data_IF_860763614772
#
_entry.id   IF_860763614772
#
_cell.length_a   1.000
_cell.length_b   1.000
_cell.length_c   1.000
_cell.angle_alpha   90.00
_cell.angle_beta   90.00
_cell.angle_gamma   90.00
#
_symmetry.space_group_name_H-M   'P 1'
#
loop_
_entity.id
_entity.type
_entity.pdbx_description
1 polymer ?
#
# COMPACT_ATOMS: atom_id res chain seq x y z
N UNK A 1 17.15 -24.94 14.13
CA UNK A 1 16.38 -24.41 12.87
C UNK A 1 15.22 -23.88 13.31
N UNK A 2 15.14 -22.63 13.00
CA UNK A 2 14.17 -21.91 12.97
C UNK A 2 12.99 -22.23 12.26
N UNK A 3 11.75 -22.38 12.34
CA UNK A 3 10.73 -22.79 11.51
C UNK A 3 10.79 -21.98 10.75
N UNK A 4 10.40 -21.93 9.56
CA UNK A 4 10.35 -21.10 8.06
C UNK A 4 8.71 -20.37 8.31
N UNK A 5 8.23 -18.98 9.17
CA UNK A 5 7.24 -18.53 8.92
C UNK A 5 6.40 -18.57 7.97
N UNK A 6 5.67 -19.53 8.06
CA UNK A 6 4.70 -19.57 6.97
C UNK A 6 3.61 -18.35 6.87
N UNK A 7 3.53 -17.50 6.29
CA UNK A 7 2.33 -16.76 6.20
C UNK A 7 0.88 -17.37 6.31
N UNK A 8 -0.20 -16.67 6.51
CA UNK A 8 -1.59 -16.90 6.94
C UNK A 8 -2.46 -17.27 5.81
N UNK A 9 -3.35 -17.22 5.13
CA UNK A 9 -4.48 -17.86 4.46
C UNK A 9 -4.31 -15.96 3.96
N UNK A 10 -4.55 -14.95 5.02
CA UNK A 10 -4.86 -13.54 4.22
C UNK A 10 -4.15 -13.01 3.58
N UNK A 11 -2.30 -13.05 4.13
CA UNK A 11 -1.38 -12.83 3.34
C UNK A 11 -0.87 -13.44 2.36
N UNK A 12 -1.04 -14.55 2.39
CA UNK A 12 -0.98 -15.33 1.25
C UNK A 12 -2.21 -14.71 -0.28
N UNK A 13 -3.56 -14.97 0.50
CA UNK A 13 -4.13 -14.49 -0.63
C UNK A 13 -4.05 -12.67 -1.04
N UNK A 14 -3.17 -11.96 -0.03
CA UNK A 14 -2.79 -10.55 -0.90
C UNK A 14 -1.26 -10.71 -1.88
N UNK A 15 -0.43 -11.90 -1.25
CA UNK A 15 0.76 -11.88 -1.85
C UNK A 15 0.23 -12.33 -3.16
N UNK A 16 -0.39 -13.11 -3.23
CA UNK A 16 -0.71 -13.96 -4.76
C UNK A 16 -1.97 -13.12 -5.47
N UNK A 17 -2.31 -12.06 -5.10
CA UNK A 17 -3.65 -10.85 -5.57
C UNK A 17 -3.03 -9.85 -6.74
N UNK A 18 -3.49 -10.30 -7.99
CA UNK A 18 -3.08 -9.69 -9.13
C UNK A 18 -4.08 -8.70 -9.99
N UNK A 19 -3.42 -7.70 -10.53
CA UNK A 19 -4.35 -6.32 -11.23
C UNK A 19 -3.59 -7.07 -12.78
N UNK A 20 -4.36 -7.28 -14.11
CA UNK A 20 -3.90 -7.16 -15.48
C UNK A 20 -3.82 -5.69 -15.95
N UNK A 21 -3.06 -5.49 -16.62
CA UNK A 21 -2.42 -4.17 -17.29
C UNK A 21 -2.04 -4.34 -18.40
N UNK A 22 -2.85 -3.01 -19.37
CA UNK A 22 -2.65 -3.28 -20.58
C UNK A 22 -1.98 -1.83 -21.09
N UNK A 23 -0.41 -1.90 -21.16
CA UNK A 23 0.67 -0.65 -21.31
C UNK A 23 0.82 -0.65 -23.02
N UNK A 24 0.68 0.35 -23.09
CA UNK A 24 1.05 1.05 -24.22
C UNK A 24 1.77 2.13 -24.03
N UNK A 25 2.42 2.77 -25.40
CA UNK A 25 3.68 3.92 -25.57
C UNK A 25 3.82 4.30 -27.10
N UNK A 26 3.90 5.26 -26.95
CA UNK A 26 3.27 6.01 -28.59
C UNK A 26 4.55 5.72 -29.63
N UNK A 27 5.45 4.62 -29.36
CA UNK A 27 6.21 4.48 -30.31
C UNK A 27 6.18 2.63 -30.75
N UNK A 28 5.01 2.37 -30.47
CA UNK A 28 4.82 1.06 -30.83
C UNK A 28 2.97 0.68 -30.95
N UNK A 29 3.05 0.35 -31.88
CA UNK A 29 1.39 -0.15 -32.11
C UNK A 29 0.95 -1.45 -31.28
N UNK A 30 1.95 -2.01 -30.52
CA UNK A 30 1.50 -3.41 -29.97
C UNK A 30 1.82 -3.08 -28.26
N UNK A 31 0.93 -3.25 -27.56
CA UNK A 31 0.62 -2.92 -26.11
C UNK A 31 1.43 -3.99 -25.72
N UNK A 32 1.64 -4.02 -24.30
CA UNK A 32 2.33 -4.79 -23.49
C UNK A 32 1.38 -5.31 -22.17
N UNK A 33 1.29 -6.62 -22.66
CA UNK A 33 0.20 -7.31 -21.31
C UNK A 33 0.58 -7.48 -20.06
N UNK A 34 -0.02 -8.05 -18.93
CA UNK A 34 0.95 -8.43 -18.12
C UNK A 34 -0.07 -8.46 -16.91
N UNK A 35 -0.15 -9.49 -15.98
CA UNK A 35 -0.42 -9.68 -14.95
C UNK A 35 0.76 -9.42 -13.79
N UNK A 36 0.29 -7.86 -12.61
CA UNK A 36 1.23 -8.11 -11.68
C UNK A 36 0.83 -7.88 -10.11
N UNK A 37 1.46 -8.20 -9.03
CA UNK A 37 1.10 -8.07 -7.86
C UNK A 37 0.59 -7.12 -7.52
N UNK A 38 -0.71 -7.02 -6.34
CA UNK A 38 -1.20 -5.75 -6.06
C UNK A 38 -0.16 -5.65 -4.90
N UNK A 39 0.83 -5.82 -4.30
CA UNK A 39 1.62 -5.28 -3.44
C UNK A 39 3.14 -5.06 -3.99
N UNK A 40 3.05 -5.17 -5.13
CA UNK A 40 4.62 -4.18 -5.94
C UNK A 40 4.23 -2.98 -6.51
N UNK A 41 5.08 -2.31 -7.07
CA UNK A 41 5.43 -1.07 -7.90
C UNK A 41 5.09 -0.85 -9.13
N UNK A 42 5.18 -0.42 -9.92
CA UNK A 42 4.59 0.38 -11.39
C UNK A 42 6.34 0.29 -11.57
N UNK A 43 7.15 1.15 -11.29
CA UNK A 43 8.39 1.66 -11.68
C UNK A 43 9.47 0.06 -11.43
N UNK A 44 9.25 -0.98 -10.92
CA UNK A 44 9.79 -2.60 -11.37
C UNK A 44 9.36 -3.04 -12.83
N UNK A 45 8.72 -2.65 -13.05
CA UNK A 45 8.27 -3.09 -14.49
C UNK A 45 9.66 -2.20 -15.69
N UNK A 46 10.00 -0.97 -15.55
CA UNK A 46 10.45 -0.11 -16.04
C UNK A 46 11.81 -0.67 -16.77
N UNK A 47 12.53 -1.60 -16.58
CA UNK A 47 13.64 -2.02 -17.10
C UNK A 47 13.01 -3.07 -18.14
N UNK A 48 12.43 -3.94 -18.37
CA UNK A 48 11.43 -5.21 -19.11
C UNK A 48 10.70 -3.87 -19.73
N UNK A 49 10.31 -2.69 -19.95
CA UNK A 49 9.32 -2.04 -20.51
C UNK A 49 10.25 -1.18 -21.43
N UNK A 50 11.36 -0.68 -20.95
CA UNK A 50 12.38 -0.17 -21.61
C UNK A 50 13.01 -0.58 -22.72
N UNK A 51 13.05 -2.34 -22.48
CA UNK A 51 13.68 -3.24 -23.11
C UNK A 51 12.72 -3.31 -24.59
N UNK A 52 11.38 -3.34 -24.38
CA UNK A 52 10.17 -3.33 -25.34
C UNK A 52 10.02 -2.16 -26.33
N UNK A 53 9.80 -1.06 -25.59
CA UNK A 53 9.66 0.06 -26.17
C UNK A 53 10.22 1.40 -26.29
N UNK A 54 11.42 1.08 -26.07
CA UNK A 54 12.39 2.04 -26.03
C UNK A 54 12.62 2.75 -24.35
N UNK A 55 13.48 3.57 -23.89
CA UNK A 55 13.46 4.50 -22.63
C UNK A 55 12.50 5.09 -22.25
N UNK A 56 11.92 4.44 -20.70
CA UNK A 56 10.43 5.13 -20.68
C UNK A 56 11.04 5.25 -19.10
N UNK A 57 9.89 6.53 -17.79
CA UNK A 57 10.46 6.65 -16.19
C UNK A 57 8.96 6.63 -15.97
N UNK A 58 8.01 6.54 -16.30
CA UNK A 58 7.01 7.05 -15.95
C UNK A 58 5.36 6.48 -16.59
N UNK A 59 4.37 6.27 -15.56
CA UNK A 59 3.27 5.36 -16.34
C UNK A 59 1.83 6.63 -15.94
N UNK A 60 1.22 6.75 -16.76
CA UNK A 60 -0.28 7.53 -16.79
C UNK A 60 -1.56 7.15 -16.86
N UNK A 61 -2.42 7.33 -16.49
CA UNK A 61 -3.37 6.91 -16.44
C UNK A 61 -4.81 7.95 -17.15
N UNK A 62 -5.57 7.98 -17.79
CA UNK A 62 -6.51 9.22 -18.30
C UNK A 62 -5.65 10.76 -18.67
N UNK A 63 -4.57 10.35 -18.59
CA UNK A 63 -3.39 11.61 -18.68
C UNK A 63 -2.89 12.45 -17.46
N UNK A 64 -3.40 11.58 -16.45
CA UNK A 64 -2.40 11.59 -15.12
C UNK A 64 -1.80 11.05 -14.84
N UNK A 65 -0.87 11.58 -14.68
CA UNK A 65 0.63 11.11 -13.77
C UNK A 65 0.45 9.88 -12.62
N UNK A 66 0.42 8.73 -12.46
CA UNK A 66 0.43 7.87 -11.47
C UNK A 66 1.90 7.82 -10.35
N UNK A 67 1.47 8.21 -8.99
CA UNK A 67 2.20 8.39 -7.90
C UNK A 67 2.87 7.01 -7.68
N UNK A 68 4.17 7.22 -7.42
CA UNK A 68 4.64 5.57 -6.92
C UNK A 68 4.20 5.42 -5.58
N UNK A 69 3.16 4.68 -5.84
CA UNK A 69 2.24 3.88 -4.74
C UNK A 69 2.16 2.35 -5.01
N UNK A 70 1.94 1.64 -4.00
CA UNK A 70 1.77 0.07 -4.45
C UNK A 70 0.55 -0.29 -5.57
N UNK A 71 0.58 -0.95 -6.51
CA UNK A 71 -0.41 -0.82 -7.07
C UNK A 71 -1.50 -1.30 -7.15
N UNK A 72 -1.73 -1.69 -6.28
CA UNK A 72 -2.95 -2.44 -5.25
C UNK A 72 -3.95 -0.90 -4.97
N UNK A 73 -3.21 0.04 -4.59
CA UNK A 73 -3.46 1.10 -3.47
C UNK A 73 -4.01 2.11 -4.87
N UNK A 74 -3.43 1.94 -5.95
CA UNK A 74 -3.90 2.99 -7.07
C UNK A 74 -5.25 2.09 -7.46
N UNK A 75 -4.62 1.01 -7.88
CA UNK A 75 -6.54 0.71 -8.28
C UNK A 75 -7.35 0.83 -7.08
N UNK A 76 -7.44 0.69 -6.33
CA UNK A 76 -8.23 1.15 -5.30
C UNK A 76 -8.93 2.54 -5.07
N UNK A 77 -8.04 3.07 -5.76
CA UNK A 77 -8.04 4.38 -6.03
C UNK A 77 -8.51 5.34 -7.11
N UNK A 78 -8.08 4.56 -8.00
CA UNK A 78 -8.82 5.19 -9.23
C UNK A 78 -9.69 4.57 -9.69
N UNK A 79 -9.62 2.86 -9.63
CA UNK A 79 -11.63 1.93 -10.31
C UNK A 79 -11.13 1.69 -11.69
N UNK A 80 -9.94 1.63 -12.27
CA UNK A 80 -10.16 1.57 -13.75
C UNK A 80 -10.77 0.56 -14.11
N UNK A 81 -11.71 0.29 -15.23
CA UNK A 81 -11.68 -0.99 -15.82
C UNK A 81 -10.34 -1.67 -16.16
N UNK A 82 -10.88 -3.49 -16.20
CA UNK A 82 -9.95 -4.15 -15.78
C UNK A 82 -9.58 -4.86 -17.58
N UNK A 83 -8.77 -4.98 -18.25
CA UNK A 83 -7.26 -4.71 -18.29
C UNK A 83 -6.77 -3.45 -18.02
N UNK A 84 -5.85 -3.07 -16.83
CA UNK A 84 -5.39 -1.78 -16.39
C UNK A 84 -5.39 -0.53 -17.37
N UNK A 85 -5.58 -0.06 -18.34
CA UNK A 85 -4.94 0.70 -19.54
C UNK A 85 -4.02 1.57 -18.77
N UNK A 86 -2.96 1.55 -18.82
CA UNK A 86 -1.90 2.66 -18.51
C UNK A 86 -0.75 3.04 -20.47
N UNK A 87 -0.74 4.39 -20.12
CA UNK A 87 0.25 4.97 -21.12
C UNK A 87 1.48 5.06 -20.21
N UNK A 88 2.97 4.38 -21.14
CA UNK A 88 4.02 4.83 -20.62
C UNK A 88 4.27 6.93 -21.04
N UNK A 89 5.26 7.11 -20.62
CA UNK A 89 6.30 8.29 -20.93
C UNK A 89 6.99 8.26 -20.15
N UNK A 90 7.44 9.88 -20.13
CA UNK A 90 9.01 10.41 -19.91
C UNK A 90 9.10 11.78 -18.64
N UNK A 91 8.32 10.86 -17.72
CA UNK A 91 8.65 11.48 -16.38
C UNK A 91 9.31 11.76 -15.53
N UNK A 92 8.95 12.76 -14.71
CA UNK A 92 10.51 12.14 -13.57
C UNK A 92 10.62 10.75 -13.04
N UNK A 93 11.63 10.44 -13.07
CA UNK A 93 12.37 9.34 -12.40
C UNK A 93 12.91 9.32 -10.64
N UNK A 94 11.87 8.41 -10.43
CA UNK A 94 11.96 8.07 -8.79
C UNK A 94 12.84 6.64 -8.82
N UNK A 95 13.74 6.98 -7.77
CA UNK A 95 14.15 5.39 -6.63
C UNK A 95 13.07 5.11 -5.87
N UNK A 96 12.35 3.60 -6.26
CA UNK A 96 11.29 3.36 -5.99
C UNK A 96 11.93 2.31 -4.98
N UNK A 97 12.90 1.85 -4.75
CA UNK A 97 14.04 1.31 -3.67
C UNK A 97 14.00 2.23 -2.16
N UNK A 98 14.59 3.29 -2.17
CA UNK A 98 15.03 4.50 -1.44
C UNK A 98 13.31 4.98 -0.64
N UNK A 99 12.50 5.13 -1.91
CA UNK A 99 10.96 5.34 -1.45
C UNK A 99 10.17 4.08 -0.49
N UNK A 100 10.19 3.08 -1.06
CA UNK A 100 10.18 1.90 -0.10
C UNK A 100 11.26 2.03 1.09
N UNK A 101 12.47 1.54 0.95
CA UNK A 101 13.05 1.77 2.19
C UNK A 101 12.76 2.99 3.50
N UNK A 102 12.13 4.14 2.91
CA UNK A 102 11.63 5.64 3.65
C UNK A 102 10.38 4.99 4.24
N UNK A 103 9.71 4.30 3.54
CA UNK A 103 8.66 3.55 4.07
C UNK A 103 8.16 2.86 4.85
N UNK A 104 9.75 1.80 5.01
CA UNK A 104 9.39 0.77 6.00
C UNK A 104 10.65 1.37 7.24
N UNK A 105 10.79 2.58 7.13
CA UNK A 105 11.44 3.77 8.47
C UNK A 105 10.00 4.28 9.20
N UNK A 106 9.56 4.95 8.31
CA UNK A 106 8.09 6.04 9.02
C UNK A 106 7.42 4.48 9.86
N UNK A 107 7.12 3.31 9.28
CA UNK A 107 6.28 2.30 9.49
C UNK A 107 6.85 1.84 11.04
N UNK A 108 8.28 1.67 10.88
CA UNK A 108 8.91 1.33 12.46
C UNK A 108 8.96 2.15 13.41
N UNK A 109 9.34 3.43 12.85
CA UNK A 109 9.01 4.48 13.63
C UNK A 109 7.72 4.70 14.71
N UNK A 110 6.30 4.37 13.58
CA UNK A 110 5.06 4.50 14.36
C UNK A 110 4.99 3.41 15.34
N UNK A 111 5.68 2.24 15.05
CA UNK A 111 5.19 1.01 15.80
C UNK A 111 5.58 1.00 17.14
N UNK A 112 7.09 1.56 16.91
CA UNK A 112 8.08 1.37 18.02
C UNK A 112 8.80 2.72 18.75
N UNK A 113 8.23 3.91 18.24
CA UNK A 113 8.78 5.29 18.85
C UNK A 113 10.37 5.71 18.39
N UNK A 114 10.63 4.60 17.94
CA UNK A 114 12.10 4.64 16.62
C UNK A 114 11.85 3.61 15.77
N UNK A 115 13.19 4.07 14.52
CA UNK A 115 13.51 3.09 13.46
C UNK A 115 14.71 2.06 13.68
N UNK A 116 15.02 2.09 15.10
CA UNK A 116 15.88 1.19 15.07
C UNK A 116 16.15 0.01 14.94
N UNK A 117 14.99 -0.52 14.67
CA UNK A 117 14.96 -1.79 14.22
C UNK A 117 14.98 -2.39 12.75
N UNK A 118 14.85 -1.51 11.62
CA UNK A 118 15.23 -1.43 10.53
C UNK A 118 16.58 -0.81 10.62
N UNK A 119 17.40 0.14 10.83
CA UNK A 119 18.47 0.84 11.04
C UNK A 119 19.66 -0.26 11.30
N UNK A 120 19.37 -1.01 12.35
CA UNK A 120 19.82 -2.09 12.94
C UNK A 120 20.44 -3.29 11.80
N UNK A 121 19.31 -3.40 11.05
CA UNK A 121 19.38 -4.31 10.69
C UNK A 121 20.60 -4.71 9.34
N UNK A 122 21.11 -5.96 9.40
CA UNK A 122 22.13 -6.17 8.18
C UNK A 122 22.01 -5.59 6.68
N UNK A 123 22.98 -5.44 5.98
CA UNK A 123 22.60 -5.01 4.35
C UNK A 123 21.97 -6.49 4.11
N UNK A 124 22.46 -7.81 3.88
CA UNK A 124 21.69 -8.63 3.87
C UNK A 124 20.37 -9.30 4.07
N UNK A 125 19.85 -8.45 5.56
CA UNK A 125 18.70 -9.03 5.68
C UNK A 125 17.98 -7.60 4.83
N UNK A 126 18.21 -6.19 4.91
CA UNK A 126 17.38 -4.83 4.53
C UNK A 126 17.61 -5.35 2.45
N UNK A 127 18.33 -6.00 2.20
CA UNK A 127 18.61 -6.10 0.63
C UNK A 127 17.32 -7.56 0.32
N UNK A 128 17.70 -8.47 1.39
CA UNK A 128 16.19 -9.53 1.21
C UNK A 128 14.94 -9.30 1.54
N UNK A 129 15.27 -8.14 2.29
CA UNK A 129 13.37 -7.20 2.40
C UNK A 129 13.05 -6.63 1.12
N UNK A 130 13.93 -5.93 0.44
CA UNK A 130 13.37 -5.61 -0.71
C UNK A 130 13.56 -6.84 -2.41
N UNK A 131 14.56 -7.41 -2.45
CA UNK A 131 14.04 -8.51 -3.19
C UNK A 131 13.09 -9.44 -2.82
N UNK A 132 12.57 -9.15 -2.06
CA UNK A 132 11.26 -10.03 -1.46
C UNK A 132 10.43 -10.06 -2.32
N UNK A 133 9.84 -8.17 -2.32
CA UNK A 133 9.09 -7.16 -2.88
C UNK A 133 9.50 -7.66 -4.41
N UNK A 134 10.58 -7.63 -4.96
CA UNK A 134 10.83 -8.07 -6.57
C UNK A 134 10.40 -8.95 -6.96
N UNK A 135 10.58 -9.72 -6.13
CA UNK A 135 10.25 -11.31 -6.41
C UNK A 135 9.01 -11.88 -6.22
N UNK A 136 8.06 -10.67 -5.62
CA UNK A 136 7.09 -11.08 -4.88
C UNK A 136 7.06 -12.82 -3.41
N UNK A 137 8.01 -12.79 -3.38
CA UNK A 137 8.34 -14.03 -2.16
C UNK A 137 8.03 -13.35 -0.87
N UNK A 138 6.29 -13.85 -0.29
CA UNK A 138 6.07 -13.94 1.02
C UNK A 138 6.88 -14.74 1.87
N UNK A 139 7.63 -15.58 1.70
CA UNK A 139 7.73 -16.37 2.86
C UNK A 139 9.53 -15.85 3.13
N UNK A 140 10.25 -15.00 2.52
CA UNK A 140 11.39 -14.32 2.29
C UNK A 140 10.95 -13.14 2.98
N UNK A 141 9.97 -12.32 2.71
CA UNK A 141 9.42 -11.27 3.56
C UNK A 141 9.02 -11.44 4.73
N UNK A 142 8.01 -12.60 4.98
CA UNK A 142 7.88 -12.62 6.31
C UNK A 142 8.97 -12.71 7.23
N UNK A 143 10.14 -13.72 6.85
CA UNK A 143 11.63 -14.13 8.14
C UNK A 143 12.22 -13.11 8.05
N UNK A 144 12.43 -11.93 7.44
CA UNK A 144 12.95 -10.11 7.80
C UNK A 144 11.54 -9.51 8.39
N UNK A 145 10.49 -9.25 7.97
CA UNK A 145 9.42 -8.39 9.06
C UNK A 145 9.19 -8.90 10.14
N UNK A 146 9.05 -10.11 10.07
CA UNK A 146 9.06 -11.22 11.60
C UNK A 146 9.71 -10.05 12.89
N UNK A 147 11.02 -9.61 12.68
CA UNK A 147 12.28 -9.03 13.47
C UNK A 147 11.64 -7.73 13.38
N UNK A 148 11.10 -6.92 12.74
CA UNK A 148 10.42 -5.53 12.85
C UNK A 148 9.23 -5.75 13.53
N UNK A 149 8.30 -6.67 13.00
CA UNK A 149 6.93 -6.86 13.61
C UNK A 149 6.69 -7.53 15.01
N UNK A 150 7.81 -7.91 15.63
CA UNK A 150 7.87 -8.96 16.89
C UNK A 150 9.13 -7.70 17.97
N UNK A 151 9.43 -6.54 17.96
CA UNK A 151 10.08 -6.33 19.00
C UNK A 151 9.81 -6.30 20.31
N UNK A 152 11.10 -6.52 21.18
CA UNK A 152 9.99 -6.48 22.89
C UNK A 152 9.60 -5.60 23.37
N UNK A 153 9.54 -4.82 22.65
CA UNK A 153 8.83 -3.34 23.07
C UNK A 153 7.24 -3.48 22.81
N UNK A 154 6.75 -2.90 23.74
CA UNK A 154 4.91 -2.93 23.03
C UNK A 154 4.88 -1.95 21.63
N UNK A 155 4.26 -2.60 21.34
CA UNK A 155 3.50 -1.69 19.79
C UNK A 155 2.94 -0.19 20.64
N UNK A 156 3.52 0.88 20.32
CA UNK A 156 2.60 2.30 20.46
C UNK A 156 1.74 2.74 19.30
N UNK A 157 2.05 2.45 18.48
CA UNK A 157 0.86 3.24 17.48
C UNK A 157 0.76 2.23 16.20
N UNK A 158 -0.45 2.43 15.53
CA UNK A 158 -0.67 1.42 14.40
C UNK A 158 -0.39 2.32 13.11
N UNK A 159 0.93 1.83 12.13
CA UNK A 159 1.21 2.30 11.06
C UNK A 159 -0.76 2.02 10.01
N UNK A 160 -1.12 3.39 9.78
CA UNK A 160 -2.21 3.82 9.42
C UNK A 160 -2.14 4.90 8.75
N UNK A 161 -2.64 4.86 7.28
CA UNK A 161 -2.75 6.04 5.75
C UNK A 161 -3.82 6.19 5.44
N UNK A 162 -4.44 6.62 5.46
CA UNK A 162 -6.12 7.10 4.71
C UNK A 162 -5.83 7.79 3.30
N UNK A 163 -6.00 7.57 2.61
CA UNK A 163 -6.20 7.99 1.05
C UNK A 163 -7.68 8.99 0.66
N UNK A 164 -7.82 9.40 0.71
CA UNK A 164 -9.14 10.22 -0.13
C UNK A 164 -8.83 10.81 -1.55
N UNK A 165 -9.43 10.11 -2.45
CA UNK A 165 -9.27 10.68 -3.58
C UNK A 165 -10.40 11.99 -3.46
N UNK A 166 -9.71 12.89 -4.08
CA UNK A 166 -10.70 14.06 -4.49
C UNK A 166 -10.82 13.70 -6.21
N UNK A 167 -12.00 14.56 -6.22
CA UNK A 167 -12.54 14.50 -7.60
C UNK A 167 -11.84 15.80 -8.43
N UNK A 168 -11.92 15.66 -9.23
CA UNK A 168 -10.84 17.03 -10.48
C UNK A 168 -11.80 18.26 -10.59
N UNK A 169 -11.40 19.16 -10.11
CA UNK A 169 -11.86 20.52 -10.11
C UNK A 169 -11.47 21.41 -10.81
N UNK A 170 -12.59 22.06 -11.66
CA UNK A 170 -12.28 23.14 -12.70
C UNK A 170 -10.69 23.58 -13.11
N UNK A 171 -10.58 23.77 -11.58
CA UNK A 171 -9.09 24.55 -11.31
C UNK A 171 -7.80 23.30 -11.33
N UNK A 172 -8.27 22.41 -11.15
CA UNK A 172 -7.14 20.96 -11.27
C UNK A 172 -7.23 19.97 -11.92
N UNK A 173 -7.09 19.79 -13.12
CA UNK A 173 -7.62 18.58 -14.00
C UNK A 173 -6.87 17.31 -13.10
N UNK A 174 -6.05 17.59 -12.59
CA UNK A 174 -5.39 16.07 -11.52
C UNK A 174 -5.82 15.98 -10.49
N UNK A 175 -6.85 14.64 -10.22
CA UNK A 175 -7.30 14.14 -9.53
C UNK A 175 -6.07 14.25 -7.91
N UNK A 176 -6.68 15.22 -6.87
CA UNK A 176 -5.36 15.60 -5.93
C UNK A 176 -5.99 14.08 -5.01
N UNK A 177 -5.09 13.48 -4.44
CA UNK A 177 -5.05 12.60 -3.15
C UNK A 177 -4.86 12.81 -2.27
N UNK A 178 -5.97 13.47 -1.29
CA UNK A 178 -5.21 13.82 0.15
C UNK A 178 -4.59 12.81 0.83
N UNK A 179 -3.60 12.96 1.85
CA UNK A 179 -3.39 11.39 2.56
C UNK A 179 -3.47 12.18 3.60
N UNK A 180 -4.13 11.10 4.70
CA UNK A 180 -4.33 11.18 6.16
C UNK A 180 -3.56 10.26 7.19
N UNK A 181 -2.79 10.45 8.23
CA UNK A 181 -1.96 9.84 8.82
C UNK A 181 -2.12 10.34 10.45
N UNK A 182 -2.66 8.97 11.23
CA UNK A 182 -2.80 9.66 12.71
C UNK A 182 -2.03 8.76 13.27
N UNK A 183 -1.59 9.39 14.25
CA UNK A 183 -0.88 8.39 15.87
C UNK A 183 -2.58 7.57 16.32
N UNK A 184 -2.53 6.46 15.81
CA UNK A 184 -3.57 5.31 16.68
C UNK A 184 -3.15 4.45 17.41
N UNK A 185 -2.83 4.40 18.87
CA UNK A 185 -2.70 3.12 19.55
C UNK A 185 -3.20 1.87 19.35
N UNK A 186 -2.82 0.64 19.57
CA UNK A 186 -3.61 -0.75 19.17
C UNK A 186 -4.70 -0.76 20.33
N UNK A 187 -4.80 -0.10 21.60
CA UNK A 187 -5.76 0.36 22.49
C UNK A 187 -6.21 1.33 22.41
N UNK A 188 -7.54 1.57 22.98
CA UNK A 188 -8.03 3.09 23.35
C UNK A 188 -8.04 3.84 24.55
N UNK A 189 -7.63 4.82 25.21
CA UNK A 189 -7.58 5.10 26.50
C UNK A 189 -8.52 4.45 27.72
N UNK A 190 -9.92 3.63 27.43
CA UNK A 190 -10.51 2.77 28.40
C UNK A 190 -9.80 1.49 28.28
N UNK A 191 -8.56 1.24 27.54
CA UNK A 191 -8.14 0.02 27.06
C UNK A 191 -8.38 -1.27 26.38
N UNK A 192 -9.18 -1.11 25.61
CA UNK A 192 -10.19 -1.74 24.81
C UNK A 192 -9.47 -2.10 23.83
N UNK A 193 -9.54 -2.96 22.56
CA UNK A 193 -8.99 -3.43 21.54
C UNK A 193 -9.57 -1.63 20.28
N UNK A 194 -8.56 -1.55 20.20
CA UNK A 194 -8.48 -0.10 19.04
C UNK A 194 -9.17 -0.74 17.95
N UNK A 195 -10.23 -0.87 17.15
CA UNK A 195 -11.07 -1.14 15.73
C UNK A 195 -10.73 0.24 14.76
N UNK A 196 -10.75 -0.27 13.50
CA UNK A 196 -10.77 0.62 12.42
C UNK A 196 -11.98 1.55 12.62
N UNK A 197 -13.36 1.20 12.87
CA UNK A 197 -14.13 2.29 12.66
C UNK A 197 -14.07 3.12 13.81
N UNK A 198 -13.42 2.49 15.26
CA UNK A 198 -13.30 3.34 16.11
C UNK A 198 -11.80 4.64 15.68
N UNK A 199 -11.36 4.08 14.78
CA UNK A 199 -10.13 5.20 14.43
C UNK A 199 -10.69 6.21 13.60
N UNK A 200 -11.79 5.20 12.53
CA UNK A 200 -11.88 6.30 11.33
C UNK A 200 -12.60 7.13 11.96
N UNK A 201 -13.59 6.95 12.84
CA UNK A 201 -14.54 7.61 13.70
C UNK A 201 -13.82 9.17 14.45
N UNK A 202 -12.66 8.76 15.22
CA UNK A 202 -11.59 9.54 15.45
C UNK A 202 -11.28 10.85 14.85
N UNK A 203 -10.21 10.05 13.86
CA UNK A 203 -9.68 11.08 12.57
C UNK A 203 -10.53 11.86 11.85
N UNK A 204 -11.50 10.98 11.16
CA UNK A 204 -12.64 11.70 9.87
C UNK A 204 -13.68 11.51 10.01
N UNK A 205 -14.27 12.46 11.35
CA UNK A 205 -15.91 12.08 11.61
C UNK A 205 -17.09 12.45 10.78
N UNK A 206 -16.61 13.41 10.09
CA UNK A 206 -17.33 13.49 8.68
C UNK A 206 -17.73 12.52 7.90
N UNK A 207 -16.88 11.56 7.49
CA UNK A 207 -17.15 10.82 6.30
C UNK A 207 -17.09 9.43 6.97
N UNK A 208 -17.00 9.46 8.38
CA UNK A 208 -17.11 8.42 9.34
C UNK A 208 -17.92 8.63 10.74
N UNK A 209 -19.39 8.53 10.37
CA UNK A 209 -19.98 9.15 11.97
C UNK A 209 -20.25 8.18 12.53
N UNK A 210 -20.33 6.50 11.89
CA UNK A 210 -20.32 5.53 13.15
C UNK A 210 -19.22 5.05 12.84
N UNK A 211 -18.88 4.54 14.04
CA UNK A 211 -18.41 3.35 14.48
C UNK A 211 -18.08 2.17 14.19
N UNK A 212 -19.59 1.73 13.96
CA UNK A 212 -19.69 0.40 13.36
C UNK A 212 -20.17 -0.09 12.03
N UNK A 213 -20.46 1.19 11.71
CA UNK A 213 -21.52 1.05 10.00
C UNK A 213 -20.84 1.96 8.94
N UNK A 214 -20.48 1.58 8.01
CA UNK A 214 -19.89 2.65 6.77
C UNK A 214 -21.51 3.31 6.08
N UNK A 215 -21.81 4.53 6.76
CA UNK A 215 -22.74 5.02 6.42
C UNK A 215 -22.27 6.45 4.96
N UNK A 216 -21.13 6.98 5.11
CA UNK A 216 -20.79 8.08 4.15
C UNK A 216 -19.90 7.60 3.16
N UNK A 217 -19.04 6.65 4.02
CA UNK A 217 -17.83 6.06 3.19
C UNK A 217 -17.10 4.57 3.22
N UNK A 218 -16.57 3.51 2.76
CA UNK A 218 -16.41 2.34 2.87
C UNK A 218 -14.80 3.02 3.11
N UNK A 219 -13.97 2.35 3.97
CA UNK A 219 -12.31 1.81 3.69
C UNK A 219 -12.18 0.57 2.85
N UNK A 220 -11.56 0.64 2.09
CA UNK A 220 -10.93 -0.03 1.27
C UNK A 220 -9.31 -0.94 1.57
N UNK A 221 -9.33 -1.93 1.21
CA UNK A 221 -7.48 -2.38 1.33
C UNK A 221 -7.92 -3.19 0.55
N UNK A 222 -6.88 -3.45 -0.52
CA UNK A 222 -6.52 -4.87 -1.01
C UNK A 222 -7.50 -5.08 -2.33
N UNK A 223 -8.55 -4.03 -2.68
CA UNK A 223 -9.60 -4.00 -3.46
C UNK A 223 -10.71 -5.01 -2.45
N UNK A 224 -11.15 -4.53 -1.13
CA UNK A 224 -12.11 -5.27 -0.45
C UNK A 224 -12.00 -4.29 0.83
N UNK A 225 -13.87 -4.19 1.01
CA UNK A 225 -14.49 -3.00 2.68
C UNK A 225 -13.85 -3.71 3.54
N UNK A 226 -13.27 -2.84 4.28
CA UNK A 226 -12.88 -3.49 5.61
C UNK A 226 -13.80 -3.51 6.80
N UNK A 227 -13.93 -4.02 7.34
CA UNK A 227 -15.12 -4.85 7.98
C UNK A 227 -14.97 -3.45 9.48
N UNK A 228 -15.56 -2.21 9.63
CA UNK A 228 -15.27 -1.39 11.26
C UNK A 228 -14.77 -2.05 12.41
N UNK A 229 -15.85 -3.29 12.36
CA UNK A 229 -15.19 -3.82 13.45
C UNK A 229 -13.50 -4.78 13.42
N UNK A 230 -13.40 -4.48 12.64
CA UNK A 230 -11.50 -5.25 12.85
C UNK A 230 -10.71 -4.65 13.62
N UNK A 231 -10.31 -5.71 14.46
CA UNK A 231 -9.13 -4.76 15.41
C UNK A 231 -7.92 -4.37 14.20
N UNK A 232 -7.34 -2.95 14.86
CA UNK A 232 -5.90 -2.47 13.48
C UNK A 232 -4.89 -3.09 13.63
N UNK A 233 -4.82 -3.69 15.07
CA UNK A 233 -3.15 -4.24 15.57
C UNK A 233 -3.48 -5.94 14.21
N UNK A 234 -4.73 -6.48 14.23
CA UNK A 234 -4.55 -7.99 13.63
C UNK A 234 -4.44 -7.17 12.05
N UNK A 235 -5.22 -6.34 11.29
CA UNK A 235 -5.39 -5.69 10.56
C UNK A 235 -3.94 -5.25 10.00
N UNK A 236 -3.23 -5.09 11.09
CA UNK A 236 -1.44 -4.39 10.48
C UNK A 236 -1.00 -5.49 10.40
N UNK A 237 -1.17 -6.62 11.41
CA UNK A 237 -0.26 -7.98 11.10
C UNK A 237 -0.24 -8.68 10.17
N UNK A 238 -1.63 -8.92 9.49
CA UNK A 238 -2.41 -9.32 8.53
C UNK A 238 -2.49 -8.99 7.15
N UNK A 239 -2.59 -7.65 6.88
CA UNK A 239 -2.95 -6.84 5.72
C UNK A 239 -2.59 -5.29 5.20
N UNK A 240 -1.24 -5.48 6.05
CA UNK A 240 -0.12 -4.04 5.51
C UNK A 240 0.16 -4.62 4.53
N UNK A 241 0.80 -3.25 3.93
CA UNK A 241 1.23 -3.45 2.21
C UNK A 241 2.66 -3.87 2.91
N UNK A 242 3.93 -4.55 2.01
CA UNK A 242 5.15 -4.89 2.23
C UNK A 242 5.96 -3.90 2.91
N UNK A 243 5.89 -2.48 2.72
CA UNK A 243 6.56 -1.48 3.26
C UNK A 243 5.86 -1.09 5.28
N UNK A 244 4.74 -2.15 5.74
CA UNK A 244 4.37 -2.05 6.95
C UNK A 244 3.35 -1.43 7.01
N UNK A 245 2.76 -0.60 6.14
CA UNK A 245 1.56 0.33 6.25
C UNK A 245 0.48 -0.16 6.11
N UNK A 246 -0.80 -0.30 6.88
CA UNK A 246 -2.14 0.02 6.39
C UNK A 246 -2.50 0.79 5.63
N UNK A 247 -2.56 0.79 3.98
CA UNK A 247 -3.01 1.75 3.10
C UNK A 247 -4.13 1.40 2.66
N UNK A 248 -5.23 2.57 3.24
CA UNK A 248 -6.70 2.62 3.13
C UNK A 248 -7.24 3.35 2.15
N UNK A 249 -8.26 3.16 1.09
CA UNK A 249 -8.83 3.63 0.11
C UNK A 249 -10.05 4.35 0.32
N UNK A 250 -10.18 5.16 0.72
CA UNK A 250 -11.74 6.11 0.72
C UNK A 250 -12.42 5.93 -0.27
N UNK A 251 -13.79 5.12 0.01
CA UNK A 251 -14.73 4.77 -1.23
C UNK A 251 -16.03 5.84 -0.52
N UNK A 252 -16.81 6.82 -1.14
CA UNK A 252 -17.72 7.64 -1.36
C UNK A 252 -19.24 6.73 -1.38
N UNK A 253 -20.02 6.07 -0.30
CA UNK A 253 -21.09 5.62 -0.49
C UNK A 253 -22.27 6.22 -1.36
N UNK A 254 -22.57 5.68 -2.39
CA UNK A 254 -23.23 6.36 -3.36
C UNK A 254 -24.88 6.49 -2.77
N UNK A 255 -25.33 7.85 -2.32
CA UNK A 255 -26.85 7.53 -1.96
C UNK A 255 -27.58 7.56 -2.78
#
# INVERSE_FOLDING_TARGET
MAGVAAGTEMQSLIWSSTIPLHITHPSSTTPYLISVPRISYLPLLLPRLSSFFGPCSSFSYEDILLKNLPIGLLCDLYRPELPWRLTLGDGPLFDIHDTFINSVKEADFIRNGTAKGIMSMSKDNSTQLWNSVQDNDLTAHLQITSILLNPATPLRNIPLRIYIPSSPTDSSPLASIKIIQALIPPRTPSREVQTLGMALNSILPALFPSRRDAIVAEPVLHGAVVPFRAPLEDLMREAAYADGWVQLSVLLVDA
#
